data_IF_277116630404
#
_entry.id   IF_277116630404
#
_cell.length_a   1.000
_cell.length_b   1.000
_cell.length_c   1.000
_cell.angle_alpha   90.00
_cell.angle_beta   90.00
_cell.angle_gamma   90.00
#
_symmetry.space_group_name_H-M   'P 1'
#
loop_
_entity.id
_entity.type
_entity.pdbx_description
1 polymer ?
#
# COMPACT_ATOMS: atom_id res chain seq x y z
N UNK A 1 17.10 -14.81 -23.29
CA UNK A 1 17.22 -13.63 -24.09
C UNK A 1 15.94 -12.98 -23.02
N UNK A 2 14.89 -13.86 -22.22
CA UNK A 2 14.15 -12.68 -21.74
C UNK A 2 14.42 -12.75 -20.34
N UNK A 3 15.34 -13.46 -19.97
CA UNK A 3 15.67 -13.09 -18.51
C UNK A 3 17.04 -11.74 -18.44
N UNK A 4 17.84 -11.24 -19.60
CA UNK A 4 18.11 -9.97 -19.45
C UNK A 4 17.24 -9.40 -19.43
N UNK A 5 16.87 -9.06 -20.29
CA UNK A 5 15.23 -8.26 -20.79
C UNK A 5 14.37 -7.47 -19.80
N UNK A 6 14.44 -8.85 -18.63
CA UNK A 6 13.63 -8.97 -17.35
C UNK A 6 14.45 -7.76 -16.52
N UNK A 7 15.73 -8.43 -16.23
CA UNK A 7 16.68 -7.61 -15.52
C UNK A 7 17.10 -6.06 -15.40
N UNK A 8 16.91 -5.74 -16.66
CA UNK A 8 17.21 -4.55 -17.28
C UNK A 8 16.11 -3.40 -16.67
N UNK A 9 15.14 -3.88 -17.24
CA UNK A 9 13.42 -3.48 -16.66
C UNK A 9 13.64 -3.47 -15.18
N UNK A 10 13.63 -4.26 -14.62
CA UNK A 10 13.89 -3.98 -12.96
C UNK A 10 14.38 -3.53 -12.71
N UNK A 11 15.86 -3.03 -13.00
CA UNK A 11 16.87 -2.67 -12.81
C UNK A 11 16.61 -1.40 -12.72
N UNK A 12 16.39 -0.60 -13.98
CA UNK A 12 15.63 0.57 -14.32
C UNK A 12 14.57 0.97 -13.72
N UNK A 13 13.78 0.43 -13.51
CA UNK A 13 12.59 0.86 -12.31
C UNK A 13 13.35 0.91 -10.80
N UNK A 14 14.09 0.38 -10.52
CA UNK A 14 14.61 0.54 -8.80
C UNK A 14 15.85 1.75 -8.88
N UNK A 15 16.14 2.25 -10.21
CA UNK A 15 16.86 3.44 -10.41
C UNK A 15 15.84 4.85 -10.47
N UNK A 16 14.72 4.19 -11.09
CA UNK A 16 13.83 5.66 -10.98
C UNK A 16 13.29 5.39 -9.75
N UNK A 17 13.07 4.69 -8.95
CA UNK A 17 12.27 4.89 -7.76
C UNK A 17 12.96 5.38 -6.66
N UNK A 18 14.82 4.95 -6.95
CA UNK A 18 15.61 5.95 -6.04
C UNK A 18 15.82 7.00 -5.99
N UNK A 19 15.87 7.64 -7.84
CA UNK A 19 15.97 8.47 -7.89
C UNK A 19 14.88 9.90 -7.77
N UNK A 20 13.35 9.62 -7.73
CA UNK A 20 12.07 10.03 -7.60
C UNK A 20 12.47 11.10 -6.45
N UNK A 21 12.48 10.13 -5.10
CA UNK A 21 12.94 10.98 -3.89
C UNK A 21 13.71 11.91 -3.67
N UNK A 22 15.00 11.81 -4.36
CA UNK A 22 16.08 12.11 -4.24
C UNK A 22 16.01 13.64 -4.97
N UNK A 23 14.76 14.14 -5.74
CA UNK A 23 14.72 15.27 -6.19
C UNK A 23 13.67 16.00 -6.01
N UNK A 24 12.04 14.90 -5.25
CA UNK A 24 11.05 15.76 -4.67
C UNK A 24 11.08 16.14 -3.46
N UNK A 25 11.43 15.33 -2.24
CA UNK A 25 11.74 15.35 -1.45
C UNK A 25 12.31 16.89 -0.68
N UNK A 26 13.53 17.46 -1.88
CA UNK A 26 14.43 18.69 -1.25
C UNK A 26 12.88 19.40 -1.76
N UNK A 27 12.48 19.49 -3.14
CA UNK A 27 11.61 19.87 -3.75
C UNK A 27 10.48 20.97 -2.72
N UNK A 28 9.66 19.61 -2.31
CA UNK A 28 8.62 19.70 -1.15
C UNK A 28 9.08 20.28 0.45
N UNK A 29 10.42 20.18 0.66
CA UNK A 29 10.96 20.88 1.66
C UNK A 29 10.83 21.94 1.91
N UNK A 30 11.43 22.73 0.18
CA UNK A 30 11.19 24.27 -0.07
C UNK A 30 10.44 24.76 0.08
N UNK A 31 8.69 23.93 -0.67
CA UNK A 31 7.55 24.45 -0.55
C UNK A 31 7.00 24.50 0.55
N UNK A 32 6.95 23.48 0.85
CA UNK A 32 6.02 23.42 2.14
C UNK A 32 6.91 23.79 3.68
N UNK A 33 7.87 24.24 3.48
CA UNK A 33 8.61 24.44 4.61
C UNK A 33 8.99 23.19 5.96
N UNK A 34 9.84 23.40 7.38
CA UNK A 34 9.68 22.47 8.28
C UNK A 34 8.85 21.98 8.47
N UNK A 35 7.42 23.13 8.93
CA UNK A 35 6.07 23.10 9.78
C UNK A 35 5.47 22.07 8.74
N UNK A 36 5.37 22.72 7.08
CA UNK A 36 4.32 21.48 6.34
C UNK A 36 5.17 20.20 6.08
N UNK A 37 6.08 20.19 6.67
CA UNK A 37 6.54 19.02 5.75
C UNK A 37 6.54 18.03 7.08
N UNK A 38 6.86 18.81 8.35
CA UNK A 38 5.89 18.34 10.24
C UNK A 38 4.64 17.57 10.00
N UNK A 39 3.95 18.54 9.83
CA UNK A 39 2.57 17.89 9.81
C UNK A 39 2.30 17.03 8.69
N UNK A 40 2.82 17.21 7.48
CA UNK A 40 2.23 15.83 6.59
C UNK A 40 3.28 14.80 7.11
N UNK A 41 4.62 14.31 7.89
CA UNK A 41 4.77 13.00 8.23
C UNK A 41 4.13 12.69 9.65
N UNK A 42 3.93 13.38 10.24
CA UNK A 42 2.94 13.48 11.61
C UNK A 42 1.41 12.80 11.28
N UNK A 43 1.09 12.93 10.18
CA UNK A 43 -0.54 12.58 9.67
C UNK A 43 -0.11 11.41 8.73
N UNK A 44 1.01 11.28 8.32
CA UNK A 44 1.21 9.94 7.37
C UNK A 44 1.59 8.97 7.76
N UNK A 45 2.48 9.38 9.41
CA UNK A 45 2.90 7.91 10.38
C UNK A 45 1.36 7.69 10.96
N UNK A 46 0.39 8.43 11.13
CA UNK A 46 -0.74 8.27 11.92
C UNK A 46 -1.76 7.17 10.72
N UNK A 47 -1.92 7.42 9.60
CA UNK A 47 -2.28 6.74 8.48
C UNK A 47 -2.02 5.30 8.25
N UNK A 48 -0.49 5.43 8.10
CA UNK A 48 -0.05 4.51 8.36
C UNK A 48 -0.08 3.31 9.05
N UNK A 49 -0.41 3.35 10.25
CA UNK A 49 -0.64 2.36 11.56
C UNK A 49 -2.10 1.87 11.00
N UNK A 50 -3.49 3.13 10.42
CA UNK A 50 -4.29 2.16 9.99
C UNK A 50 -3.72 1.59 8.61
N UNK A 51 -3.48 1.85 7.25
CA UNK A 51 -2.56 0.52 6.63
C UNK A 51 -1.93 -0.29 7.06
N UNK A 52 -1.10 -0.93 7.91
CA UNK A 52 -0.66 -1.90 9.03
C UNK A 52 -1.96 -2.38 8.89
N UNK A 53 -3.26 -2.18 9.64
CA UNK A 53 -4.49 -2.62 9.94
C UNK A 53 -5.07 -2.94 8.93
N UNK A 54 -5.14 -2.62 7.99
CA UNK A 54 -5.86 -2.79 6.51
C UNK A 54 -4.78 -4.05 5.79
N UNK A 55 -3.87 -4.03 6.20
CA UNK A 55 -3.01 -5.39 5.42
C UNK A 55 -3.07 -6.23 5.99
N UNK A 56 -3.04 -6.03 7.67
CA UNK A 56 -3.40 -7.63 8.53
C UNK A 56 -1.92 -8.53 8.17
N UNK A 57 -0.87 -8.34 7.63
CA UNK A 57 0.16 -9.82 7.27
C UNK A 57 -0.69 -10.31 6.00
N UNK A 58 -2.40 -9.78 5.40
CA UNK A 58 -2.42 -10.52 3.74
C UNK A 58 -1.78 -10.33 3.11
N UNK A 59 -0.42 -9.77 2.87
CA UNK A 59 0.21 -10.18 1.64
C UNK A 59 1.10 -11.02 1.99
N UNK A 60 1.78 -11.47 3.34
CA UNK A 60 2.69 -12.71 3.28
C UNK A 60 1.79 -13.57 3.14
N UNK A 61 0.52 -13.90 3.68
CA UNK A 61 -0.07 -15.28 3.81
C UNK A 61 -0.47 -15.07 2.36
N UNK A 62 -1.19 -14.72 1.71
CA UNK A 62 -2.00 -14.58 0.23
C UNK A 62 -0.75 -14.99 -0.92
N UNK A 63 0.62 -14.55 -0.48
CA UNK A 63 1.92 -14.85 -1.32
C UNK A 63 2.06 -16.75 -1.20
N UNK A 64 1.68 -17.15 0.08
CA UNK A 64 1.98 -18.51 0.45
C UNK A 64 0.82 -19.54 0.11
N UNK A 65 -0.56 -18.75 -0.24
CA UNK A 65 -1.71 -19.89 -0.26
C UNK A 65 -1.60 -19.72 -1.84
N UNK A 66 -1.73 -18.48 -2.40
CA UNK A 66 -1.17 -18.43 -4.18
C UNK A 66 -0.34 -19.36 -4.08
N UNK A 67 0.96 -19.73 -3.81
CA UNK A 67 1.75 -20.38 -4.22
C UNK A 67 1.70 -21.86 -3.90
N UNK A 68 0.97 -22.21 -3.05
CA UNK A 68 -0.14 -23.70 -2.62
C UNK A 68 -0.78 -24.02 -4.17
N UNK A 69 -1.41 -23.31 -4.91
CA UNK A 69 -2.28 -23.59 -5.69
C UNK A 69 -2.32 -23.48 -6.98
N UNK A 70 -0.96 -23.03 -7.19
CA UNK A 70 -0.77 -21.87 -8.79
C UNK A 70 -0.97 -22.84 -10.01
N UNK A 71 -0.60 -23.90 -9.61
CA UNK A 71 -0.97 -25.20 -10.70
C UNK A 71 -2.29 -25.42 -11.11
N UNK A 72 -3.30 -25.45 -10.23
CA UNK A 72 -4.68 -25.35 -10.04
C UNK A 72 -5.66 -24.41 -10.50
N UNK A 73 -5.84 -23.80 -11.93
CA UNK A 73 -6.38 -22.61 -12.15
C UNK A 73 -8.09 -22.35 -11.31
N UNK A 74 -8.54 -23.41 -10.83
CA UNK A 74 -10.19 -23.44 -10.25
C UNK A 74 -9.83 -23.22 -8.76
N UNK A 75 -8.63 -23.51 -8.24
CA UNK A 75 -8.38 -23.40 -6.76
C UNK A 75 -8.22 -22.16 -6.38
N UNK A 76 -7.03 -21.68 -7.38
CA UNK A 76 -6.43 -20.37 -7.58
C UNK A 76 -7.17 -19.53 -7.40
N UNK A 77 -8.60 -19.79 -8.39
CA UNK A 77 -9.88 -18.21 -8.70
C UNK A 77 -10.65 -18.51 -7.25
N UNK A 78 -10.83 -19.48 -6.72
CA UNK A 78 -11.54 -19.32 -5.21
C UNK A 78 -10.40 -18.89 -4.20
N UNK A 79 -9.04 -18.97 -4.04
CA UNK A 79 -8.19 -19.09 -3.01
C UNK A 79 -8.21 -17.32 -3.02
N UNK A 80 -7.61 -16.68 -4.74
CA UNK A 80 -7.52 -15.30 -4.53
C UNK A 80 -9.57 -14.64 -4.27
N UNK A 81 -10.45 -14.89 -4.84
CA UNK A 81 -11.64 -14.65 -4.40
C UNK A 81 -11.47 -14.19 -2.93
N UNK A 82 -11.29 -15.01 -2.10
CA UNK A 82 -11.41 -15.35 -0.31
C UNK A 82 -10.57 -14.56 -0.14
N UNK A 83 -9.50 -14.48 -0.19
CA UNK A 83 -8.04 -12.69 0.08
C UNK A 83 -8.53 -12.15 -0.50
N UNK A 84 -9.30 -11.51 -1.32
CA UNK A 84 -9.33 -10.15 -2.03
C UNK A 84 -10.81 -9.74 -1.37
N UNK A 85 -11.72 -10.52 -0.87
CA UNK A 85 -12.75 -10.39 0.09
C UNK A 85 -12.61 -9.79 1.30
N UNK A 86 -11.33 -11.07 1.74
CA UNK A 86 -10.98 -10.56 3.24
C UNK A 86 -10.23 -9.44 3.51
N UNK A 87 -9.29 -9.33 2.20
CA UNK A 87 -8.53 -8.24 2.17
C UNK A 87 -10.09 -6.60 1.99
N UNK A 88 -10.87 -7.00 0.95
CA UNK A 88 -12.01 -5.80 1.62
C UNK A 88 -12.22 -5.39 2.48
N UNK A 89 -12.73 -6.27 3.58
CA UNK A 89 -13.35 -6.36 4.69
C UNK A 89 -12.21 -6.09 5.72
N UNK A 90 -10.98 -6.16 5.90
CA UNK A 90 -10.24 -5.66 6.33
C UNK A 90 -9.56 -4.20 6.46
N UNK A 91 -9.34 -3.69 5.08
CA UNK A 91 -10.12 -2.07 4.64
C UNK A 91 -11.00 -1.19 5.12
N UNK A 92 -12.07 -1.83 4.95
CA UNK A 92 -13.03 -1.60 5.55
C UNK A 92 -13.00 -1.26 6.94
N UNK A 93 -12.69 -2.13 7.41
CA UNK A 93 -12.47 -2.00 9.11
C UNK A 93 -11.81 -0.80 9.69
N UNK A 94 -9.82 -1.21 8.81
CA UNK A 94 -9.58 -0.03 9.34
C UNK A 94 -10.15 1.18 8.43
N UNK A 95 -10.61 1.46 7.60
CA UNK A 95 -11.33 3.03 7.95
C UNK A 95 -12.36 3.37 8.08
N UNK A 96 -13.23 2.34 8.41
CA UNK A 96 -14.45 3.07 10.15
C UNK A 96 -13.20 3.34 11.28
N UNK A 97 -12.83 2.90 11.31
CA UNK A 97 -11.43 3.17 12.86
C UNK A 97 -10.89 4.15 12.48
N UNK A 98 -10.56 4.30 11.29
CA UNK A 98 -9.73 6.19 10.85
C UNK A 98 -10.62 7.03 11.08
N UNK A 99 -12.08 7.01 10.11
CA UNK A 99 -13.26 7.83 10.30
C UNK A 99 -13.33 7.85 11.80
N UNK A 100 -13.55 7.36 12.91
CA UNK A 100 -14.01 7.15 14.37
C UNK A 100 -12.54 8.21 14.42
N UNK A 101 -11.44 8.20 14.45
CA UNK A 101 -10.22 8.55 14.86
C UNK A 101 -10.47 9.87 14.38
N UNK A 102 -10.31 10.19 13.23
CA UNK A 102 -10.78 11.80 12.97
C UNK A 102 -12.00 12.48 13.48
N UNK A 103 -13.04 11.58 14.26
CA UNK A 103 -14.35 12.09 14.35
C UNK A 103 -13.67 13.33 16.12
N UNK A 104 -12.16 12.69 16.67
CA UNK A 104 -11.90 13.18 17.80
C UNK A 104 -10.75 13.57 17.88
N UNK A 105 -9.99 13.81 16.46
CA UNK A 105 -9.21 14.43 15.61
C UNK A 105 -9.77 15.61 14.65
N UNK A 106 -9.92 16.90 15.23
CA UNK A 106 -9.92 17.85 13.99
C UNK A 106 -8.70 18.86 13.39
N UNK A 107 -7.21 18.18 14.11
CA UNK A 107 -6.19 19.06 14.08
C UNK A 107 -5.77 18.42 12.05
N UNK A 108 -6.15 19.21 11.83
CA UNK A 108 -5.14 18.35 9.96
C UNK A 108 -6.18 17.99 9.17
N UNK A 109 -7.03 17.95 9.50
CA UNK A 109 -8.44 17.34 8.48
C UNK A 109 -7.99 17.09 7.04
N UNK A 110 -7.70 18.15 6.33
CA UNK A 110 -7.93 18.12 5.15
C UNK A 110 -6.66 17.19 4.72
N UNK A 111 -5.47 16.87 5.47
CA UNK A 111 -4.30 16.33 5.14
C UNK A 111 -4.89 14.67 5.19
N UNK A 112 -5.49 14.50 6.28
CA UNK A 112 -6.39 13.03 6.66
C UNK A 112 -7.18 13.03 5.50
N UNK A 113 -7.81 13.93 5.29
CA UNK A 113 -8.71 13.64 4.07
C UNK A 113 -8.14 13.08 2.89
N UNK A 114 -7.05 13.57 2.57
CA UNK A 114 -6.34 13.60 1.67
C UNK A 114 -5.27 12.24 1.49
N UNK A 115 -5.25 12.02 2.99
CA UNK A 115 -3.97 10.60 2.85
C UNK A 115 -4.90 9.02 2.84
N UNK A 116 -6.34 9.72 3.42
CA UNK A 116 -6.89 8.26 3.54
C UNK A 116 -7.23 7.93 2.20
N UNK A 117 -6.94 7.98 1.35
CA UNK A 117 -6.66 7.69 -0.26
C UNK A 117 -6.18 6.42 -0.51
N UNK A 118 -4.78 6.45 0.40
CA UNK A 118 -3.60 5.45 0.95
C UNK A 118 -4.25 4.13 1.36
N UNK A 119 -4.84 4.65 2.42
CA UNK A 119 -6.02 3.19 3.18
C UNK A 119 -6.88 2.44 2.27
N UNK A 120 -7.66 3.43 0.97
CA UNK A 120 -8.78 3.11 0.39
C UNK A 120 -7.57 2.08 -0.84
N UNK A 121 -6.65 2.52 -1.59
CA UNK A 121 -5.77 2.00 -2.58
C UNK A 121 -5.51 0.86 -2.30
N UNK A 122 -4.67 0.12 -0.97
CA UNK A 122 -4.59 -1.07 -0.28
C UNK A 122 -5.81 -2.10 -0.58
N UNK A 123 -7.27 -1.93 -0.85
CA UNK A 123 -7.88 -2.93 -1.02
C UNK A 123 -7.79 -3.38 -2.13
N UNK A 124 -7.38 -2.87 -3.40
CA UNK A 124 -6.74 -2.82 -4.60
C UNK A 124 -5.70 -3.31 -4.55
N UNK A 125 -4.79 -3.64 -3.84
CA UNK A 125 -2.66 -4.07 -4.23
C UNK A 125 -3.06 -5.60 -3.98
N UNK A 126 -3.18 -5.65 -5.61
CA UNK A 126 -2.97 -7.49 -5.61
C UNK A 126 -1.65 -7.49 -6.16
N UNK A 127 -0.29 -7.10 -5.60
CA UNK A 127 1.05 -7.44 -5.93
C UNK A 127 1.16 -8.67 -5.11
N UNK A 128 0.75 -9.04 -4.01
CA UNK A 128 0.84 -10.62 -3.23
C UNK A 128 -0.03 -11.81 -4.26
N UNK A 129 -0.70 -11.55 -5.26
CA UNK A 129 -0.90 -12.77 -6.57
C UNK A 129 0.24 -12.79 -6.99
N UNK A 130 0.68 -12.05 -8.09
CA UNK A 130 1.79 -11.99 -9.19
C UNK A 130 3.15 -12.41 -7.73
N UNK A 131 3.06 -11.89 -6.73
CA UNK A 131 4.32 -12.49 -6.36
C UNK A 131 4.68 -14.26 -5.99
N UNK A 132 2.63 -14.44 -5.80
CA UNK A 132 2.62 -15.83 -5.48
C UNK A 132 2.53 -16.80 -6.60
N UNK A 133 2.20 -16.20 -7.81
CA UNK A 133 2.36 -16.89 -9.33
C UNK A 133 4.06 -17.17 -10.18
N UNK A 134 4.98 -16.47 -9.44
CA UNK A 134 6.26 -16.69 -9.81
C UNK A 134 6.81 -17.82 -8.73
#
# INVERSE_FOLDING_TARGET
MKIAKNFIYNTSYQILVLLLPLVTVPYIARVLGPEGVGAKSYTFSIVQYFILIAILGLDAYGIREVAKVKDNRKKLSETFKSLFILRVMTVSVAFILFCLFMYWNTEFISLFWIQSLYIVIVASDVAWLFMGLE
#
